data_IF_507699351888
#
_entry.id   IF_507699351888
#
_cell.length_a   1.000
_cell.length_b   1.000
_cell.length_c   1.000
_cell.angle_alpha   90.00
_cell.angle_beta   90.00
_cell.angle_gamma   90.00
#
_symmetry.space_group_name_H-M   'P 1'
#
loop_
_entity.id
_entity.type
_entity.pdbx_description
1 polymer ?
#
# COMPACT_ATOMS: atom_id res chain seq x y z
N UNK A 1 82.36 -50.10 11.67
CA UNK A 1 82.37 -48.88 10.53
C UNK A 1 81.36 -49.87 9.65
N UNK A 2 80.41 -48.78 8.84
CA UNK A 2 79.49 -47.28 9.35
C UNK A 2 78.13 -47.91 8.51
N UNK A 3 77.50 -47.24 8.29
CA UNK A 3 76.84 -45.33 8.83
C UNK A 3 75.83 -45.51 9.48
N UNK A 4 75.30 -44.36 10.45
CA UNK A 4 75.38 -42.86 10.22
C UNK A 4 74.08 -42.11 9.86
N UNK A 5 73.72 -41.13 10.40
CA UNK A 5 72.72 -40.08 10.35
C UNK A 5 70.91 -39.89 10.63
N UNK A 6 71.15 -39.60 11.57
CA UNK A 6 70.01 -39.23 12.13
C UNK A 6 68.74 -38.55 11.50
N UNK A 7 67.48 -38.03 11.71
CA UNK A 7 67.03 -36.80 12.91
C UNK A 7 65.82 -37.28 13.49
N UNK A 8 66.17 -36.21 14.95
CA UNK A 8 64.70 -35.67 15.44
C UNK A 8 63.68 -35.94 15.65
N UNK A 9 62.65 -35.64 16.59
CA UNK A 9 61.47 -35.04 16.95
C UNK A 9 60.55 -36.39 17.63
N UNK A 10 60.48 -36.14 19.00
CA UNK A 10 59.34 -36.02 19.83
C UNK A 10 58.30 -35.42 19.52
N UNK A 11 57.01 -35.51 19.98
CA UNK A 11 56.41 -36.85 20.11
C UNK A 11 54.60 -36.72 19.30
N UNK A 12 54.32 -38.09 18.98
CA UNK A 12 52.75 -38.43 18.97
C UNK A 12 51.82 -37.50 19.62
N UNK A 13 50.97 -37.17 19.37
CA UNK A 13 49.03 -37.06 19.52
C UNK A 13 48.86 -37.93 21.13
N UNK A 14 48.08 -36.47 22.02
CA UNK A 14 46.89 -36.77 22.19
C UNK A 14 45.99 -36.42 21.37
N UNK A 15 45.00 -37.36 21.34
CA UNK A 15 43.48 -37.34 20.10
C UNK A 15 42.15 -37.02 21.29
N UNK A 16 41.68 -36.02 21.14
CA UNK A 16 40.17 -35.65 21.75
C UNK A 16 39.58 -34.75 21.01
N UNK A 17 38.61 -34.88 21.14
CA UNK A 17 37.05 -33.85 20.71
C UNK A 17 37.38 -32.97 19.81
N UNK A 18 36.55 -32.69 19.02
CA UNK A 18 34.73 -33.13 18.84
C UNK A 18 34.11 -31.72 19.13
N UNK A 19 34.06 -31.11 18.01
CA UNK A 19 32.84 -29.85 17.86
C UNK A 19 33.54 -28.74 16.42
N UNK A 20 32.51 -29.35 15.48
CA UNK A 20 32.12 -28.88 14.25
C UNK A 20 31.81 -26.97 14.47
N UNK A 21 32.39 -26.11 15.00
CA UNK A 21 32.38 -25.01 15.33
C UNK A 21 31.92 -24.19 13.88
N UNK A 22 30.90 -23.61 13.13
CA UNK A 22 30.78 -22.83 12.21
C UNK A 22 31.54 -21.36 12.54
N UNK A 23 31.99 -20.52 11.04
CA UNK A 23 32.73 -19.61 11.37
C UNK A 23 31.83 -18.36 11.56
N UNK A 24 32.14 -17.56 12.37
CA UNK A 24 31.74 -16.46 12.81
C UNK A 24 32.26 -15.02 12.03
N UNK A 25 31.46 -14.66 11.37
CA UNK A 25 32.52 -13.07 10.69
C UNK A 25 31.63 -13.06 8.78
N UNK A 26 30.28 -13.48 8.61
CA UNK A 26 30.05 -12.44 7.23
C UNK A 26 28.38 -12.10 7.60
N UNK A 27 28.08 -11.27 8.45
CA UNK A 27 26.45 -10.72 8.86
C UNK A 27 26.33 -9.78 9.13
N UNK A 28 27.07 -8.56 8.80
CA UNK A 28 26.66 -7.32 8.89
C UNK A 28 25.81 -6.74 7.60
N UNK A 29 26.87 -7.12 6.26
CA UNK A 29 26.13 -6.43 5.37
C UNK A 29 24.68 -6.67 5.06
N UNK A 30 24.52 -8.45 4.97
CA UNK A 30 22.68 -8.60 4.70
C UNK A 30 21.85 -7.66 5.94
N UNK A 31 22.48 -7.64 7.12
CA UNK A 31 21.44 -7.04 7.84
C UNK A 31 21.00 -5.16 7.74
N UNK A 32 21.83 -4.98 7.20
CA UNK A 32 21.63 -3.63 6.77
C UNK A 32 21.39 -3.19 5.28
N UNK A 33 20.88 -3.93 4.88
CA UNK A 33 20.21 -3.76 3.15
C UNK A 33 18.54 -3.96 3.90
N UNK A 34 18.27 -4.65 4.93
CA UNK A 34 16.88 -5.37 5.39
C UNK A 34 16.14 -3.78 6.24
N UNK A 35 17.20 -3.17 6.45
CA UNK A 35 17.20 -1.77 7.64
C UNK A 35 16.71 -0.72 6.38
N UNK A 36 17.50 -0.81 5.20
CA UNK A 36 16.88 0.38 4.12
C UNK A 36 15.51 -0.02 3.36
N UNK A 37 14.35 -0.65 4.03
CA UNK A 37 12.70 -0.78 3.65
C UNK A 37 12.37 0.31 5.02
N UNK A 38 13.08 0.92 5.82
CA UNK A 38 12.07 1.79 6.84
C UNK A 38 12.48 3.57 6.58
N UNK A 39 13.19 3.67 4.89
CA UNK A 39 12.57 4.49 4.48
C UNK A 39 12.09 4.30 3.22
N UNK A 40 10.37 4.25 3.35
CA UNK A 40 9.37 4.28 2.44
C UNK A 40 9.72 5.43 1.15
N UNK A 41 9.84 4.77 0.31
CA UNK A 41 10.35 6.07 -0.59
C UNK A 41 8.75 6.74 -0.85
N UNK A 42 8.91 8.06 -0.42
CA UNK A 42 7.62 9.42 -0.56
C UNK A 42 7.70 9.36 -1.98
N UNK A 43 7.13 8.81 -3.04
CA UNK A 43 7.20 8.92 -4.70
C UNK A 43 5.78 8.85 -4.97
N UNK A 44 5.30 10.01 -5.36
CA UNK A 44 3.80 10.01 -6.18
C UNK A 44 3.03 9.80 -4.79
N UNK A 45 2.47 9.18 -3.90
CA UNK A 45 1.38 8.90 -2.75
C UNK A 45 1.36 10.07 -1.90
N UNK A 46 2.06 11.37 -1.91
CA UNK A 46 2.43 12.33 -0.47
C UNK A 46 1.58 13.31 -0.71
N UNK A 47 0.95 13.65 -1.88
CA UNK A 47 -0.09 14.69 -2.04
C UNK A 47 -1.95 13.96 -1.56
N UNK A 48 -2.09 14.91 -0.43
CA UNK A 48 -3.48 14.94 -0.19
C UNK A 48 -4.20 15.80 -1.52
N UNK A 49 -5.21 14.99 -2.06
CA UNK A 49 -6.28 15.47 -2.67
C UNK A 49 -7.88 15.74 -2.83
N UNK A 50 -8.45 16.68 -3.03
CA UNK A 50 -10.15 16.72 -3.10
C UNK A 50 -10.79 16.73 -4.56
N UNK A 51 -11.37 15.84 -5.10
CA UNK A 51 -11.85 15.93 -6.37
C UNK A 51 -13.57 15.71 -6.29
N UNK A 52 -14.53 16.52 -6.35
CA UNK A 52 -15.57 16.46 -7.21
C UNK A 52 -15.88 15.45 -8.32
N UNK A 53 -16.82 14.96 -7.75
CA UNK A 53 -17.70 13.70 -9.02
C UNK A 53 -18.67 13.90 -9.01
N UNK A 54 -19.34 13.74 -10.34
CA UNK A 54 -21.00 12.91 -10.81
C UNK A 54 -20.41 11.55 -11.54
N UNK A 55 -21.67 10.89 -11.05
CA UNK A 55 -21.91 9.97 -12.03
C UNK A 55 -22.99 9.50 -12.55
N UNK A 56 -23.20 9.18 -13.82
CA UNK A 56 -23.99 9.06 -14.43
C UNK A 56 -24.73 7.72 -15.24
N UNK A 57 -25.98 7.44 -15.16
CA UNK A 57 -26.29 6.05 -15.53
C UNK A 57 -27.28 5.32 -14.80
N UNK A 58 -27.86 4.37 -14.75
CA UNK A 58 -28.63 3.64 -13.62
C UNK A 58 -27.92 3.50 -12.59
N UNK A 59 -28.08 4.91 -11.54
CA UNK A 59 -26.91 4.75 -10.18
C UNK A 59 -27.84 5.16 -9.10
N UNK A 60 -29.40 5.33 -9.08
CA UNK A 60 -30.41 5.83 -8.01
C UNK A 60 -31.36 4.47 -7.78
N UNK A 61 -31.85 3.92 -6.70
CA UNK A 61 -32.39 2.88 -6.53
C UNK A 61 -31.71 1.84 -6.28
N UNK A 62 -30.20 1.69 -6.55
CA UNK A 62 -29.61 0.21 -6.46
C UNK A 62 -28.55 0.39 -5.75
N UNK A 63 -28.87 0.88 -4.40
CA UNK A 63 -27.80 1.24 -3.34
C UNK A 63 -26.32 1.61 -3.45
N UNK A 64 -26.11 2.77 -5.07
CA UNK A 64 -24.57 3.00 -5.16
C UNK A 64 -24.18 3.63 -4.26
N UNK A 65 -24.56 4.89 -3.28
CA UNK A 65 -24.57 5.15 -2.28
C UNK A 65 -23.88 4.71 -1.03
N UNK A 66 -24.40 3.34 -0.71
CA UNK A 66 -23.81 2.32 0.18
C UNK A 66 -22.33 1.88 0.00
N UNK A 67 -22.66 0.99 -1.35
CA UNK A 67 -21.42 1.07 -1.79
C UNK A 67 -20.16 1.81 -1.97
N UNK A 68 -20.76 2.79 -2.59
CA UNK A 68 -19.74 3.97 -2.63
C UNK A 68 -18.86 4.41 -1.27
N UNK A 69 -19.94 4.25 -0.42
CA UNK A 69 -19.13 4.81 1.21
C UNK A 69 -18.18 3.49 1.38
N UNK A 70 -18.42 2.47 1.21
CA UNK A 70 -17.59 1.25 2.00
C UNK A 70 -16.98 1.39 1.10
N UNK A 71 -16.70 1.47 0.23
CA UNK A 71 -15.69 2.03 -1.04
C UNK A 71 -14.23 2.42 -0.44
N UNK A 72 -15.00 3.88 -0.12
CA UNK A 72 -14.11 5.24 0.15
C UNK A 72 -13.54 4.70 1.46
N UNK A 73 -14.64 3.91 2.60
CA UNK A 73 -13.78 3.73 3.89
C UNK A 73 -12.54 2.72 3.67
N UNK A 74 -13.27 1.68 2.90
CA UNK A 74 -12.08 0.47 2.60
C UNK A 74 -10.54 0.91 2.42
N UNK A 75 -11.03 2.34 1.54
CA UNK A 75 -9.36 2.63 0.68
C UNK A 75 -8.90 4.39 2.07
N UNK A 76 -9.52 3.91 3.20
CA UNK A 76 -9.29 5.52 3.72
C UNK A 76 -9.51 6.68 3.40
N UNK A 77 -10.61 6.56 2.91
CA UNK A 77 -10.76 8.21 1.98
C UNK A 77 -12.28 8.64 2.88
N UNK A 78 -11.96 10.26 2.89
CA UNK A 78 -12.88 10.81 3.37
C UNK A 78 -13.79 11.62 2.45
N UNK A 79 -15.06 11.99 2.79
CA UNK A 79 -16.25 12.95 1.90
C UNK A 79 -17.72 12.81 2.06
N UNK A 80 -17.68 12.58 0.67
CA UNK A 80 -19.67 12.89 0.69
C UNK A 80 -20.50 12.57 -0.45
N UNK A 81 -21.43 11.60 -0.61
CA UNK A 81 -21.71 11.25 -1.79
C UNK A 81 -23.38 11.56 -1.34
N UNK A 82 -24.38 11.70 -2.24
CA UNK A 82 -25.65 12.26 -2.92
C UNK A 82 -26.19 12.04 -4.29
N UNK A 83 -27.42 11.83 -3.86
CA UNK A 83 -28.33 11.64 -5.25
C UNK A 83 -28.95 13.12 -5.48
N UNK A 84 -28.61 13.16 -7.00
CA UNK A 84 -29.12 14.83 -7.28
C UNK A 84 -30.75 14.40 -8.23
N UNK A 85 -30.89 15.60 -7.71
CA UNK A 85 -32.66 15.65 -8.82
C UNK A 85 -33.03 14.85 -10.65
N UNK A 86 -31.37 15.88 -10.93
CA UNK A 86 -31.23 14.98 -12.79
C UNK A 86 -31.31 13.33 -12.65
N UNK A 87 -31.15 12.52 -11.62
CA UNK A 87 -31.02 11.16 -11.57
C UNK A 87 -29.74 10.54 -11.36
N UNK A 88 -28.80 11.54 -11.24
CA UNK A 88 -27.19 11.20 -11.09
C UNK A 88 -27.27 11.02 -9.18
N UNK A 89 -25.69 10.88 -9.25
CA UNK A 89 -25.04 10.53 -8.00
C UNK A 89 -23.75 11.53 -8.00
N UNK A 90 -23.66 12.42 -7.00
CA UNK A 90 -22.56 13.31 -6.94
C UNK A 90 -21.88 13.03 -6.00
N UNK A 91 -20.77 13.67 -5.31
CA UNK A 91 -20.03 13.90 -4.67
C UNK A 91 -18.57 14.81 -3.97
N UNK A 92 -18.15 14.41 -3.13
CA UNK A 92 -16.34 14.68 -2.86
C UNK A 92 -15.68 13.26 -2.45
N UNK A 93 -14.77 13.50 -2.47
CA UNK A 93 -13.78 12.69 -2.31
C UNK A 93 -12.38 13.20 -1.85
N UNK A 94 -11.88 13.12 -0.43
CA UNK A 94 -10.85 13.38 -0.30
C UNK A 94 -9.64 12.29 0.25
N UNK A 95 -8.64 12.42 0.10
CA UNK A 95 -7.52 11.43 0.21
C UNK A 95 -5.92 11.62 -0.19
N UNK A 96 -5.28 10.67 -0.02
CA UNK A 96 -4.04 10.63 -0.81
C UNK A 96 -4.62 10.16 -2.14
N UNK A 97 -3.25 11.12 -2.42
CA UNK A 97 -3.79 10.70 -4.82
C UNK A 97 -3.78 9.64 -5.26
N UNK A 98 -2.90 8.66 -5.02
CA UNK A 98 -3.10 7.15 -5.39
C UNK A 98 -4.68 6.53 -4.61
N UNK A 99 -4.57 6.75 -3.75
CA UNK A 99 -6.25 5.89 -2.85
C UNK A 99 -7.64 6.72 -3.62
N UNK A 100 -7.74 7.95 -4.34
CA UNK A 100 -8.59 8.65 -4.75
C UNK A 100 -8.53 8.09 -6.08
N UNK A 101 -7.44 7.94 -6.75
CA UNK A 101 -7.76 7.75 -8.15
C UNK A 101 -8.42 6.11 -7.91
N UNK A 102 -7.81 5.12 -7.23
CA UNK A 102 -8.21 3.86 -7.16
C UNK A 102 -9.94 3.44 -6.79
N UNK A 103 -10.47 5.11 -5.99
CA UNK A 103 -11.97 5.48 -6.02
C UNK A 103 -12.62 6.05 -7.60
N UNK A 104 -11.74 6.47 -7.61
CA UNK A 104 -12.19 6.91 -9.23
C UNK A 104 -12.34 6.01 -10.31
N UNK A 105 -11.26 5.22 -10.23
CA UNK A 105 -11.87 4.02 -11.65
C UNK A 105 -12.62 3.47 -10.80
N UNK A 106 -12.92 2.66 -9.30
CA UNK A 106 -13.80 2.00 -8.83
C UNK A 106 -15.48 2.41 -9.50
N UNK A 107 -15.43 3.96 -9.58
CA UNK A 107 -16.50 5.09 -9.82
C UNK A 107 -17.07 4.64 -11.56
N UNK A 108 -15.30 4.85 -12.29
CA UNK A 108 -15.85 4.49 -13.67
C UNK A 108 -16.22 2.91 -14.06
N UNK A 109 -16.18 2.51 -13.18
CA UNK A 109 -16.07 0.44 -13.83
C UNK A 109 -17.27 -0.29 -13.04
N UNK A 110 -16.86 0.03 -11.34
CA UNK A 110 -17.67 -0.95 -10.55
C UNK A 110 -19.05 -0.83 -10.68
N UNK A 111 -19.33 0.36 -9.41
CA UNK A 111 -20.03 0.68 -8.63
C UNK A 111 -20.83 -0.15 -7.94
N UNK A 112 -22.25 -0.28 -7.66
CA UNK A 112 -22.58 -1.36 -7.21
C UNK A 112 -23.17 -2.02 -8.03
N UNK A 113 -23.60 -3.56 -7.29
CA UNK A 113 -23.97 -5.12 -8.04
C UNK A 113 -24.88 -4.58 -9.52
N UNK A 114 -26.09 -3.68 -8.88
CA UNK A 114 -27.37 -3.39 -9.79
C UNK A 114 -27.34 -2.20 -10.33
N UNK A 115 -25.89 -1.39 -10.61
CA UNK A 115 -25.47 -0.22 -11.53
C UNK A 115 -25.20 -0.42 -12.65
N UNK A 116 -25.76 0.67 -13.38
CA UNK A 116 -25.14 0.65 -14.85
C UNK A 116 -23.97 2.29 -14.63
N UNK A 117 -22.90 2.28 -14.78
CA UNK A 117 -22.18 3.42 -15.17
C UNK A 117 -22.63 3.71 -16.38
N UNK A 118 -22.75 5.05 -17.26
CA UNK A 118 -22.49 5.26 -18.32
C UNK A 118 -21.79 6.18 -18.44
N UNK A 119 -21.19 6.99 -18.11
CA UNK A 119 -20.34 7.81 -17.37
C UNK A 119 -19.93 8.13 -16.12
N UNK A 120 -18.51 8.50 -15.84
CA UNK A 120 -18.35 9.29 -14.72
C UNK A 120 -17.18 10.54 -14.62
N UNK A 121 -17.63 11.76 -14.31
CA UNK A 121 -16.68 12.80 -14.37
C UNK A 121 -16.42 13.26 -13.34
N UNK A 122 -15.31 14.06 -13.06
CA UNK A 122 -14.38 14.46 -11.92
C UNK A 122 -14.22 15.75 -12.67
N UNK A 123 -13.97 16.63 -11.63
CA UNK A 123 -13.52 18.29 -11.78
C UNK A 123 -13.45 18.89 -10.14
N UNK A 124 -12.79 19.87 -10.28
CA UNK A 124 -12.33 20.66 -9.08
C UNK A 124 -11.46 19.63 -8.56
N UNK A 125 -10.68 18.90 -8.80
CA UNK A 125 -8.88 18.55 -8.47
C UNK A 125 -8.44 19.57 -8.05
N UNK A 126 -8.58 19.63 -6.54
CA UNK A 126 -7.28 20.26 -5.56
C UNK A 126 -6.21 19.53 -5.12
N UNK A 127 -5.18 19.94 -4.73
CA UNK A 127 -4.07 19.65 -3.23
C UNK A 127 -4.69 20.48 -2.01
N UNK A 128 -5.05 19.68 -1.35
CA UNK A 128 -5.29 19.97 0.29
C UNK A 128 -4.23 19.70 0.93
N UNK A 129 -3.66 20.49 2.26
CA UNK A 129 -3.06 20.25 2.80
C UNK A 129 -3.67 19.33 4.56
N UNK A 130 -4.58 19.55 4.32
CA UNK A 130 -5.65 18.84 5.65
C UNK A 130 -6.43 18.58 4.98
N UNK A 131 -7.26 17.53 5.27
CA UNK A 131 -8.45 16.82 5.18
C UNK A 131 -9.77 17.68 5.91
N UNK A 132 -10.85 18.22 4.91
CA UNK A 132 -11.83 18.43 5.35
C UNK A 132 -12.87 18.03 5.93
N UNK A 133 -13.47 16.68 5.94
CA UNK A 133 -14.18 15.72 6.30
C UNK A 133 -13.03 14.63 7.25
N UNK A 134 -14.12 14.26 8.52
CA UNK A 134 -13.74 13.42 9.38
C UNK A 134 -14.16 12.20 8.58
N UNK A 135 -14.72 11.84 8.12
CA UNK A 135 -15.61 10.43 7.62
C UNK A 135 -16.19 10.82 5.79
N UNK A 136 -16.02 9.17 5.93
CA UNK A 136 -17.25 9.34 4.35
C UNK A 136 -19.08 8.99 4.22
N UNK A 137 -19.36 10.14 4.71
CA UNK A 137 -21.14 10.12 4.52
C UNK A 137 -21.85 9.87 3.36
N UNK A 138 -23.31 9.49 3.98
CA UNK A 138 -24.23 9.77 2.50
C UNK A 138 -25.20 11.35 2.90
N UNK A 139 -25.13 11.54 2.31
CA UNK A 139 -25.68 12.87 2.22
C UNK A 139 -27.13 12.37 1.69
N UNK A 140 -28.58 13.33 2.41
CA UNK A 140 -29.75 12.77 2.30
C UNK A 140 -30.08 13.34 0.98
#
# INVERSE_FOLDING_TARGET
MPPQWGPAGSPSSLRGGGGWRHPPGSLLIVAALFLYQAGVTMTEGDSLISVDYEVFGKVQGVFFRKYTQAEGKKLGLVGWVQNTEDGTVQGQIQGPSVKVRELQEWLRKTGSPKSHISRAEFHNEKKIVALEYRNFSIVK
#
